data_IF_617398020758
#
_entry.id   IF_617398020758
#
_cell.length_a   1.000
_cell.length_b   1.000
_cell.length_c   1.000
_cell.angle_alpha   90.00
_cell.angle_beta   90.00
_cell.angle_gamma   90.00
#
_symmetry.space_group_name_H-M   'P 1'
#
loop_
_entity.id
_entity.type
_entity.pdbx_description
1 polymer ?
#
# COMPACT_ATOMS: atom_id res chain seq x y z
N UNK A 1 -17.46 -25.74 30.89
CA UNK A 1 -17.50 -24.62 29.82
C UNK A 1 -16.99 -23.49 29.48
N UNK A 2 -17.07 -22.80 30.13
CA UNK A 2 -16.73 -21.03 30.26
C UNK A 2 -15.27 -20.91 30.57
N UNK A 3 -14.55 -21.86 31.14
CA UNK A 3 -13.07 -21.68 31.26
C UNK A 3 -12.00 -21.92 29.89
N UNK A 4 -12.22 -22.86 28.60
CA UNK A 4 -12.39 -22.92 27.95
C UNK A 4 -12.34 -21.79 26.96
N UNK A 5 -13.95 -21.02 27.10
CA UNK A 5 -14.14 -19.85 25.94
C UNK A 5 -13.37 -18.59 26.49
N UNK A 6 -13.25 -18.26 27.90
CA UNK A 6 -12.65 -17.09 28.16
C UNK A 6 -11.00 -17.20 28.30
N UNK A 7 -10.35 -18.35 27.99
CA UNK A 7 -9.01 -18.64 27.60
C UNK A 7 -9.20 -18.49 26.21
N UNK A 8 -10.16 -18.52 25.48
CA UNK A 8 -9.78 -18.39 23.73
C UNK A 8 -10.08 -16.88 23.40
N UNK A 9 -10.75 -16.29 24.29
CA UNK A 9 -10.82 -14.98 24.20
C UNK A 9 -9.92 -13.99 24.29
N UNK A 10 -9.63 -14.67 25.09
CA UNK A 10 -7.88 -14.25 26.12
C UNK A 10 -6.92 -14.00 24.80
N UNK A 11 -6.63 -15.23 24.49
CA UNK A 11 -5.84 -15.71 23.33
C UNK A 11 -6.06 -14.96 21.40
N UNK A 12 -7.24 -14.58 21.33
CA UNK A 12 -7.36 -13.88 20.89
C UNK A 12 -7.27 -12.66 20.28
N UNK A 13 -7.77 -11.96 21.34
CA UNK A 13 -7.74 -10.97 21.90
C UNK A 13 -5.86 -10.40 21.57
N UNK A 14 -5.17 -11.01 22.30
CA UNK A 14 -3.20 -11.00 22.00
C UNK A 14 -3.12 -10.94 20.50
N UNK A 15 -3.44 -12.13 20.08
CA UNK A 15 -3.14 -12.09 18.37
C UNK A 15 -3.65 -11.01 17.69
N UNK A 16 -4.87 -10.86 17.81
CA UNK A 16 -5.47 -9.32 17.28
C UNK A 16 -4.51 -8.14 17.84
N UNK A 17 -4.27 -7.72 19.07
CA UNK A 17 -3.85 -6.80 19.22
C UNK A 17 -2.01 -6.83 18.89
N UNK A 18 -1.39 -7.59 18.57
CA UNK A 18 -0.31 -7.80 17.89
C UNK A 18 -0.28 -7.52 16.12
N UNK A 19 -1.36 -8.19 15.85
CA UNK A 19 -1.99 -7.62 14.25
C UNK A 19 -1.88 -6.05 13.93
N UNK A 20 -2.73 -5.69 14.78
CA UNK A 20 -2.85 -4.38 14.71
C UNK A 20 -1.48 -3.38 14.68
N UNK A 21 -0.94 -3.99 16.28
CA UNK A 21 0.45 -3.68 16.23
C UNK A 21 1.38 -3.12 15.15
N UNK A 22 1.64 -4.79 14.54
CA UNK A 22 2.18 -4.44 13.37
C UNK A 22 1.90 -3.71 12.14
N UNK A 23 0.47 -3.81 11.74
CA UNK A 23 -0.17 -2.78 10.91
C UNK A 23 0.15 -1.26 10.92
N UNK A 24 -0.04 -0.77 12.19
CA UNK A 24 0.77 0.40 12.89
C UNK A 24 2.37 0.73 12.44
N UNK A 25 2.93 -0.39 12.58
CA UNK A 25 4.09 -0.71 12.66
C UNK A 25 4.63 -0.32 11.61
N UNK A 26 3.99 -0.92 10.22
CA UNK A 26 4.01 -0.86 8.94
C UNK A 26 3.53 0.45 8.73
N UNK A 27 2.45 1.29 8.73
CA UNK A 27 2.32 1.99 7.80
C UNK A 27 3.61 3.37 8.45
N UNK A 28 3.40 3.10 9.70
CA UNK A 28 4.30 4.29 10.77
C UNK A 28 5.83 3.95 9.55
N UNK A 29 6.71 3.06 8.96
CA UNK A 29 7.87 2.58 8.69
C UNK A 29 7.55 3.16 6.99
N UNK A 30 6.32 2.91 6.21
CA UNK A 30 5.90 3.65 5.20
C UNK A 30 6.20 5.02 5.34
N UNK A 31 5.53 5.82 6.19
CA UNK A 31 5.49 7.10 6.36
C UNK A 31 7.13 7.72 6.22
N UNK A 32 7.71 7.25 7.27
CA UNK A 32 9.36 7.95 7.49
C UNK A 32 9.75 7.22 5.89
N UNK A 33 9.67 6.16 5.66
CA UNK A 33 10.40 5.79 4.25
C UNK A 33 10.32 7.09 3.15
N UNK A 34 8.70 6.80 2.70
CA UNK A 34 8.69 8.19 1.73
C UNK A 34 8.61 9.54 1.70
N UNK A 35 8.63 9.72 3.32
CA UNK A 35 8.89 11.09 3.61
C UNK A 35 10.52 11.30 3.81
N UNK A 36 11.29 10.43 4.04
CA UNK A 36 13.04 10.61 3.90
C UNK A 36 12.93 10.45 2.10
N UNK A 37 12.36 9.86 1.54
CA UNK A 37 12.44 10.46 -0.05
C UNK A 37 11.59 12.06 -1.07
N UNK A 38 10.72 12.46 -0.26
CA UNK A 38 10.23 13.46 -0.54
C UNK A 38 11.32 14.55 -0.03
N UNK A 39 12.34 14.44 1.25
CA UNK A 39 12.76 15.22 2.00
C UNK A 39 14.30 15.26 1.17
N UNK A 40 14.36 14.39 0.50
CA UNK A 40 16.25 13.86 -0.32
C UNK A 40 15.50 14.58 -1.31
N UNK A 41 14.66 14.27 -2.37
CA UNK A 41 14.16 14.57 -3.72
C UNK A 41 14.12 16.57 -3.61
N UNK A 42 13.67 17.14 -2.56
CA UNK A 42 13.45 18.52 -2.20
C UNK A 42 15.37 18.69 -1.98
N UNK A 43 15.78 18.30 -1.09
CA UNK A 43 17.35 18.79 -0.85
C UNK A 43 17.88 18.75 -2.21
N UNK A 44 17.81 17.82 -3.01
CA UNK A 44 18.74 17.87 -3.84
C UNK A 44 18.19 18.59 -5.36
N UNK A 45 16.85 18.93 -5.78
CA UNK A 45 16.10 19.66 -6.27
C UNK A 45 16.93 21.11 -6.49
N UNK A 46 17.61 20.91 -8.02
CA UNK A 46 17.80 22.11 -8.82
C UNK A 46 16.75 22.87 -9.27
N UNK A 47 16.40 23.98 -9.15
CA UNK A 47 15.36 24.67 -10.05
C UNK A 47 14.32 24.29 -11.10
N UNK A 48 13.71 23.58 -11.28
CA UNK A 48 12.88 23.11 -12.66
C UNK A 48 12.39 21.48 -12.49
N UNK A 49 12.35 20.65 -11.89
CA UNK A 49 11.79 19.48 -12.20
C UNK A 49 10.54 18.69 -11.05
N UNK A 50 9.86 18.31 -11.44
CA UNK A 50 8.39 18.18 -10.88
C UNK A 50 8.67 16.76 -9.78
N UNK A 51 8.08 17.24 -8.74
CA UNK A 51 8.76 16.44 -7.57
C UNK A 51 8.16 14.98 -7.79
N UNK A 52 8.63 13.49 -7.64
CA UNK A 52 7.82 12.17 -7.43
C UNK A 52 7.26 11.98 -6.92
N UNK A 53 5.82 12.74 -7.39
CA UNK A 53 4.22 12.54 -6.34
C UNK A 53 4.00 11.51 -6.52
N UNK A 54 4.39 10.33 -8.15
CA UNK A 54 3.80 9.27 -8.04
C UNK A 54 4.69 8.40 -7.38
N UNK A 55 5.71 8.12 -7.15
CA UNK A 55 6.79 7.63 -6.97
C UNK A 55 6.73 7.24 -5.14
N UNK A 56 6.45 8.24 -4.77
CA UNK A 56 6.13 8.62 -3.23
C UNK A 56 5.00 7.55 -2.77
N UNK A 57 3.73 8.41 -3.46
CA UNK A 57 2.30 7.54 -3.56
C UNK A 57 2.58 6.19 -3.61
N UNK A 58 2.72 5.27 -4.51
CA UNK A 58 3.22 3.79 -4.89
C UNK A 58 4.08 3.39 -3.99
N UNK A 59 5.15 4.37 -3.35
CA UNK A 59 5.98 3.37 -2.31
C UNK A 59 5.02 3.95 -1.04
N UNK A 60 4.43 4.39 -0.67
CA UNK A 60 3.73 4.52 0.32
C UNK A 60 2.42 3.82 0.38
N UNK A 61 1.72 3.69 -0.57
CA UNK A 61 0.49 2.46 -1.58
C UNK A 61 1.14 0.74 -0.51
N UNK A 62 2.11 0.41 -0.91
CA UNK A 62 2.87 -0.61 -0.85
C UNK A 62 2.48 -0.78 0.36
N UNK A 63 3.21 -0.21 1.08
CA UNK A 63 3.31 0.08 2.97
C UNK A 63 1.80 -0.08 3.57
N UNK A 64 1.20 0.45 2.98
CA UNK A 64 -0.30 0.64 3.33
C UNK A 64 -1.20 -1.03 2.96
N UNK A 65 -0.86 -1.34 1.98
CA UNK A 65 -1.15 -2.77 1.51
C UNK A 65 -1.26 -3.45 2.54
N UNK A 66 0.48 -3.61 3.10
CA UNK A 66 0.77 -4.62 4.10
C UNK A 66 0.10 -4.49 5.36
N UNK A 67 -0.01 -2.99 5.56
CA UNK A 67 -0.69 -3.13 6.80
C UNK A 67 -2.04 -3.50 6.85
N UNK A 68 -2.59 -3.40 5.94
CA UNK A 68 -4.05 -3.80 5.60
C UNK A 68 -4.30 -5.28 5.64
N UNK A 69 -3.37 -6.19 4.78
CA UNK A 69 -3.45 -7.29 4.90
C UNK A 69 -3.45 -7.64 6.46
N UNK A 70 -2.66 -7.12 7.49
CA UNK A 70 -2.51 -7.75 9.37
C UNK A 70 -3.78 -7.21 9.79
N UNK A 71 -4.41 -5.54 9.43
CA UNK A 71 -5.83 -5.42 9.69
C UNK A 71 -6.92 -6.26 9.86
N UNK A 72 -6.76 -6.85 8.19
CA UNK A 72 -7.90 -7.74 7.78
C UNK A 72 -8.19 -9.18 9.00
N UNK A 73 -6.54 -9.78 9.13
CA UNK A 73 -6.25 -10.94 10.01
C UNK A 73 -6.66 -10.42 11.22
N UNK A 74 -6.73 -9.59 11.99
CA UNK A 74 -7.34 -9.19 13.32
C UNK A 74 -8.56 -8.90 13.26
N UNK A 75 -9.49 -8.64 11.81
CA UNK A 75 -10.60 -8.19 12.33
C UNK A 75 -11.28 -9.19 11.70
N UNK A 76 -10.80 -10.57 11.33
CA UNK A 76 -11.52 -12.28 10.84
C UNK A 76 -10.87 -12.96 12.18
N UNK A 77 -9.90 -12.70 13.03
CA UNK A 77 -9.70 -13.15 14.43
C UNK A 77 -10.99 -12.48 15.07
N UNK A 78 -11.47 -11.34 14.82
CA UNK A 78 -12.60 -10.35 16.01
C UNK A 78 -13.99 -11.21 15.57
N UNK A 79 -14.10 -11.45 14.48
CA UNK A 79 -15.16 -12.17 13.83
C UNK A 79 -15.60 -13.33 14.21
N UNK A 80 -14.48 -13.84 14.75
CA UNK A 80 -14.68 -15.91 15.08
C UNK A 80 -14.93 -15.56 16.60
N UNK A 81 -14.73 -14.97 17.40
CA UNK A 81 -15.19 -14.83 18.67
C UNK A 81 -16.23 -14.44 19.25
N UNK A 82 -16.46 -13.48 18.66
CA UNK A 82 -17.65 -12.19 18.76
C UNK A 82 -18.38 -12.59 17.90
N UNK A 83 -19.34 -12.67 17.04
CA UNK A 83 -19.94 -12.10 15.77
C UNK A 83 -20.95 -11.28 16.19
N UNK A 84 -20.83 -9.77 16.49
CA UNK A 84 -21.46 -8.86 16.51
C UNK A 84 -22.03 -8.46 15.43
N UNK A 85 -23.16 -7.89 14.98
CA UNK A 85 -23.35 -7.57 13.57
C UNK A 85 -22.76 -6.03 13.27
N UNK A 86 -22.52 -5.68 14.25
CA UNK A 86 -21.63 -4.18 14.27
C UNK A 86 -20.36 -4.13 13.91
N UNK A 87 -19.69 -5.73 14.21
CA UNK A 87 -18.44 -6.21 13.97
C UNK A 87 -18.28 -6.45 12.18
N UNK A 88 -18.98 -7.00 11.84
CA UNK A 88 -19.50 -7.47 10.81
C UNK A 88 -19.89 -6.29 9.37
N UNK A 89 -20.28 -5.50 10.39
CA UNK A 89 -20.47 -4.08 9.23
C UNK A 89 -19.09 -3.30 9.03
N UNK A 90 -18.44 -3.07 10.76
CA UNK A 90 -16.82 -2.71 10.16
C UNK A 90 -15.99 -3.16 9.72
N UNK A 91 -16.01 -4.39 9.32
CA UNK A 91 -15.58 -5.28 8.76
C UNK A 91 -15.61 -5.42 7.45
N UNK A 92 -17.10 -5.06 6.77
CA UNK A 92 -17.26 -4.79 5.47
C UNK A 92 -17.02 -3.13 4.68
N UNK A 93 -17.11 -2.05 5.63
CA UNK A 93 -16.50 -0.69 5.13
C UNK A 93 -15.06 -1.13 4.97
N UNK A 94 -14.33 -1.33 6.04
CA UNK A 94 -12.74 -1.27 5.81
C UNK A 94 -12.88 -2.31 4.57
N UNK A 95 -13.21 -3.20 4.54
CA UNK A 95 -12.81 -3.88 3.15
C UNK A 95 -13.46 -3.18 1.38
N UNK A 96 -14.42 -2.67 1.74
CA UNK A 96 -14.79 -1.71 0.95
C UNK A 96 -13.75 -0.21 0.69
N UNK A 97 -13.11 0.05 1.44
CA UNK A 97 -12.23 1.36 1.93
C UNK A 97 -11.08 0.79 0.83
N UNK A 98 -10.47 -0.39 0.99
CA UNK A 98 -8.98 -1.35 0.94
C UNK A 98 -9.69 -1.59 -0.72
N UNK A 99 -10.42 -2.00 -1.19
CA UNK A 99 -10.71 -2.08 -2.12
C UNK A 99 -10.80 -1.27 -3.28
N UNK A 100 -11.46 0.50 -2.76
CA UNK A 100 -11.22 1.26 -3.31
C UNK A 100 -10.31 2.00 -3.58
N UNK A 101 -9.72 1.97 -2.27
CA UNK A 101 -7.79 2.44 -2.31
C UNK A 101 -6.57 1.63 -3.37
N UNK A 102 -6.91 0.38 -3.05
CA UNK A 102 -6.17 -0.31 -4.17
C UNK A 102 -6.71 -0.38 -4.98
N UNK A 103 -7.81 -0.52 -5.76
CA UNK A 103 -8.03 0.11 -7.07
C UNK A 103 -7.77 1.07 -7.93
N UNK A 104 -7.75 2.27 -7.01
CA UNK A 104 -7.22 3.47 -7.47
C UNK A 104 -5.97 3.47 -7.80
N UNK A 105 -5.02 3.22 -6.54
CA UNK A 105 -3.71 2.69 -6.76
C UNK A 105 -3.27 2.17 -7.96
N UNK A 106 -3.82 1.47 -7.84
CA UNK A 106 -3.32 0.11 -9.69
C UNK A 106 -3.60 0.66 -10.53
N UNK A 107 -5.11 1.96 -10.46
CA UNK A 107 -5.31 2.00 -12.00
C UNK A 107 -4.23 3.57 -12.32
N UNK A 108 -3.66 3.86 -11.35
CA UNK A 108 -2.57 4.72 -11.27
C UNK A 108 -1.58 4.42 -11.79
N UNK A 109 -1.15 3.47 -11.20
CA UNK A 109 -0.03 2.27 -11.46
C UNK A 109 0.18 2.31 -13.10
N UNK A 110 -0.72 1.34 -13.00
CA UNK A 110 -0.83 1.03 -14.75
C UNK A 110 -1.18 2.27 -15.94
N UNK A 111 -1.60 3.15 -15.14
CA UNK A 111 -0.96 4.48 -16.10
C UNK A 111 0.39 5.06 -16.39
N UNK A 112 1.10 4.87 -14.82
CA UNK A 112 2.30 5.08 -15.25
C UNK A 112 3.30 4.19 -16.05
N UNK A 113 2.95 2.66 -15.82
CA UNK A 113 3.68 1.97 -16.80
C UNK A 113 3.62 1.79 -17.78
N UNK A 114 2.16 2.03 -18.59
CA UNK A 114 1.75 2.08 -20.04
C UNK A 114 2.81 3.74 -20.33
N UNK A 115 3.02 4.49 -20.11
CA UNK A 115 3.86 5.96 -20.00
C UNK A 115 5.70 5.77 -20.02
N UNK A 116 6.21 5.24 -19.54
CA UNK A 116 7.28 4.67 -19.48
C UNK A 116 7.42 3.92 -20.27
N UNK A 117 7.08 2.44 -20.74
CA UNK A 117 7.13 1.83 -22.18
C UNK A 117 6.64 2.44 -23.21
N UNK A 118 6.17 3.22 -23.28
CA UNK A 118 5.72 3.91 -24.54
C UNK A 118 7.37 5.25 -24.59
N UNK A 119 7.51 5.80 -23.29
CA UNK A 119 8.93 6.58 -23.76
C UNK A 119 10.04 5.46 -24.03
N UNK A 120 10.42 4.24 -23.39
CA UNK A 120 11.18 3.23 -23.98
C UNK A 120 11.21 2.87 -25.26
N UNK A 121 10.21 2.43 -25.73
CA UNK A 121 10.02 2.27 -27.15
C UNK A 121 10.25 3.44 -28.30
N UNK A 122 9.84 4.69 -27.75
CA UNK A 122 9.79 5.88 -28.74
C UNK A 122 11.72 6.27 -28.48
N UNK A 123 12.21 6.07 -27.41
CA UNK A 123 14.04 5.81 -27.53
C UNK A 123 14.39 5.22 -27.99
N UNK A 124 14.01 3.91 -28.29
CA UNK A 124 14.43 2.83 -29.32
C UNK A 124 14.12 2.87 -30.49
N UNK A 125 13.01 3.56 -30.91
CA UNK A 125 13.14 2.99 -31.99
C UNK A 125 14.09 4.72 -32.69
N UNK A 126 13.79 5.94 -31.56
CA UNK A 126 14.86 6.78 -32.44
C UNK A 126 16.30 6.51 -32.56
N UNK A 127 16.80 5.82 -31.65
CA UNK A 127 17.97 5.50 -31.56
C UNK A 127 18.56 4.28 -32.81
N UNK A 128 17.40 3.71 -33.48
CA UNK A 128 17.15 3.40 -34.68
C UNK A 128 16.99 3.85 -35.80
N UNK A 129 16.22 4.93 -36.31
CA UNK A 129 16.22 5.76 -36.96
C UNK A 129 17.43 6.46 -37.41
N UNK A 130 17.97 6.74 -36.26
CA UNK A 130 19.65 7.60 -36.26
C UNK A 130 20.65 6.73 -36.84
N UNK A 131 20.56 5.77 -36.65
CA UNK A 131 21.93 4.61 -37.01
C UNK A 131 21.36 4.12 -38.59
N UNK A 132 20.11 4.49 -38.95
CA UNK A 132 19.44 4.01 -40.15
C UNK A 132 19.95 4.98 -41.23
N UNK A 133 19.52 6.87 -40.31
CA UNK A 133 20.36 7.56 -41.11
C UNK A 133 21.97 7.96 -41.65
N UNK A 134 22.94 7.01 -40.92
CA UNK A 134 24.61 7.39 -40.82
C UNK A 134 24.96 6.16 -41.92
N UNK A 135 24.11 4.93 -42.06
CA UNK A 135 24.62 4.27 -42.92
C UNK A 135 24.26 4.04 -44.43
#
# INVERSE_FOLDING_TARGET
>A
MSIWEHALDWFVRWVQLLLESISVFCVILGLLKTGQLVIQARRHQRRGEELPFNQVRLKFGTWLAIALEFQLGADVLATTVAPAVEDLIRLAIIAVVRTFLNYFLGKELEAEMAMEHREQEHQAKMAQVYKESIE
#
